data_IF_956701733235
#
_entry.id   IF_956701733235
#
_cell.length_a   1.000
_cell.length_b   1.000
_cell.length_c   1.000
_cell.angle_alpha   90.00
_cell.angle_beta   90.00
_cell.angle_gamma   90.00
#
_symmetry.space_group_name_H-M   'P 1'
#
loop_
_entity.id
_entity.type
_entity.pdbx_description
1 polymer ?
#
# COMPACT_ATOMS: atom_id res chain seq x y z
N UNK A 1 -14.69 18.78 12.73
CA UNK A 1 -14.36 18.74 11.49
C UNK A 1 -15.35 17.32 11.19
N UNK A 2 -16.23 16.31 10.16
CA UNK A 2 -16.91 15.82 9.89
C UNK A 2 -16.41 15.16 9.02
N UNK A 3 -16.30 13.54 9.01
CA UNK A 3 -15.64 12.40 8.24
C UNK A 3 -16.79 12.99 6.70
N UNK A 4 -16.10 12.53 5.67
CA UNK A 4 -16.87 12.14 4.57
C UNK A 4 -17.32 10.38 4.45
N UNK A 5 -17.13 9.06 5.04
CA UNK A 5 -16.73 8.02 4.92
C UNK A 5 -18.03 7.15 4.42
N UNK A 6 -18.99 8.14 4.54
CA UNK A 6 -20.62 7.07 3.97
C UNK A 6 -20.21 7.11 2.42
N UNK A 7 -19.09 7.71 1.63
CA UNK A 7 -19.00 7.74 0.38
C UNK A 7 -19.01 6.57 -0.46
N UNK A 8 -18.69 5.60 0.42
CA UNK A 8 -18.17 4.23 -0.24
C UNK A 8 -19.02 3.18 -0.10
N UNK A 9 -20.41 3.73 0.54
CA UNK A 9 -21.28 2.43 0.58
C UNK A 9 -21.83 2.63 -1.46
N UNK A 10 -22.59 1.59 -1.48
CA UNK A 10 -23.32 1.25 -3.32
C UNK A 10 -24.53 2.02 -2.79
N UNK A 11 -24.93 2.88 -3.67
CA UNK A 11 -26.23 3.33 -3.31
C UNK A 11 -27.18 2.70 -3.95
N UNK A 12 -27.10 1.86 -4.90
CA UNK A 12 -27.95 0.41 -5.30
C UNK A 12 -28.44 -0.44 -4.08
N UNK A 13 -29.81 -0.21 -3.78
CA UNK A 13 -30.33 -1.36 -2.58
C UNK A 13 -29.78 -2.88 -2.92
N UNK A 14 -29.82 -3.60 -2.09
CA UNK A 14 -29.74 -5.19 -2.07
C UNK A 14 -28.26 -5.81 -2.51
N UNK A 15 -27.75 -4.85 -2.37
CA UNK A 15 -25.86 -5.50 -2.64
C UNK A 15 -25.38 -5.57 -1.45
N UNK A 16 -24.08 -6.33 -1.23
CA UNK A 16 -23.44 -6.87 -0.02
C UNK A 16 -23.08 -5.21 0.28
N UNK A 17 -22.53 -4.03 -0.20
CA UNK A 17 -22.41 -3.18 0.08
C UNK A 17 -23.00 -2.06 0.38
N UNK A 18 -24.76 -1.91 0.16
CA UNK A 18 -25.49 -1.14 -0.21
C UNK A 18 -25.56 0.06 1.34
N UNK A 19 -25.99 0.72 1.49
CA UNK A 19 -26.46 1.67 2.69
C UNK A 19 -27.00 1.35 3.28
N UNK A 20 -27.26 0.97 4.76
CA UNK A 20 -28.12 0.62 5.71
C UNK A 20 -27.90 1.29 7.31
N UNK A 21 -28.96 1.86 7.71
CA UNK A 21 -29.07 1.83 9.45
C UNK A 21 -27.75 1.01 10.21
N UNK A 22 -26.80 1.67 11.28
CA UNK A 22 -26.05 0.97 12.05
C UNK A 22 -24.74 -0.02 11.27
N UNK A 23 -24.94 -0.24 9.76
CA UNK A 23 -24.26 -0.65 9.10
C UNK A 23 -22.38 -0.22 8.95
N UNK A 24 -21.75 -1.19 9.28
CA UNK A 24 -20.22 -0.52 9.13
C UNK A 24 -19.74 -0.70 7.44
N UNK A 25 -19.40 0.21 7.35
CA UNK A 25 -18.96 0.59 5.79
C UNK A 25 -17.84 -0.63 5.78
N UNK A 26 -17.49 -0.72 4.15
CA UNK A 26 -16.21 -1.24 3.55
C UNK A 26 -14.71 -0.16 3.85
N UNK A 27 -13.80 -0.54 4.13
CA UNK A 27 -12.59 0.54 4.36
C UNK A 27 -11.76 -1.19 3.85
N UNK A 28 -10.73 -0.36 3.16
CA UNK A 28 -9.24 -0.99 2.89
C UNK A 28 -8.35 -0.62 3.86
N UNK A 29 -8.37 0.34 5.24
CA UNK A 29 -7.66 0.00 5.92
C UNK A 29 -7.25 -1.63 6.37
N UNK A 30 -5.71 -1.63 6.86
CA UNK A 30 -4.87 -2.53 6.68
C UNK A 30 -3.99 -2.04 7.73
N UNK A 31 -3.75 -1.77 8.86
CA UNK A 31 -2.67 -2.05 10.23
C UNK A 31 -2.35 -3.14 10.37
N UNK A 32 -1.52 -3.79 9.91
CA UNK A 32 -0.23 -5.05 9.48
C UNK A 32 0.55 -5.37 10.84
N UNK A 33 0.89 -6.32 11.29
CA UNK A 33 2.12 -7.00 11.88
C UNK A 33 2.12 -8.48 11.69
N UNK A 34 3.23 -8.42 10.78
CA UNK A 34 4.14 -9.68 10.25
C UNK A 34 4.88 -10.44 11.52
N UNK A 35 4.40 -11.54 11.72
CA UNK A 35 5.14 -12.57 12.45
C UNK A 35 6.36 -13.50 12.27
N UNK A 36 7.46 -13.58 12.58
CA UNK A 36 8.29 -15.15 12.47
C UNK A 36 8.91 -15.61 13.65
N UNK A 37 8.37 -16.63 14.05
CA UNK A 37 8.56 -17.60 15.51
C UNK A 37 7.72 -16.84 16.53
N UNK A 38 6.23 -16.52 15.91
CA UNK A 38 5.94 -16.07 17.66
C UNK A 38 6.06 -14.39 17.73
N UNK A 39 7.41 -14.11 17.26
CA UNK A 39 7.67 -12.88 17.45
C UNK A 39 7.42 -11.86 16.70
N UNK A 40 7.11 -10.52 16.71
CA UNK A 40 7.33 -9.42 15.60
C UNK A 40 8.41 -9.36 15.09
N UNK A 41 8.56 -9.40 13.41
CA UNK A 41 9.03 -8.79 12.26
C UNK A 41 8.75 -7.45 12.02
N UNK A 42 7.94 -7.36 11.37
CA UNK A 42 7.50 -6.48 10.64
C UNK A 42 6.44 -5.20 11.13
N UNK A 43 5.79 -4.69 11.24
CA UNK A 43 4.73 -3.46 11.62
C UNK A 43 4.78 -2.44 10.72
N UNK A 44 3.69 -2.49 9.95
CA UNK A 44 3.17 -1.24 8.98
C UNK A 44 1.74 -0.95 8.78
N UNK A 45 1.93 0.19 7.68
CA UNK A 45 0.39 0.87 7.55
C UNK A 45 0.26 1.44 6.74
N UNK A 46 -0.60 1.97 6.53
CA UNK A 46 -0.67 3.05 5.41
C UNK A 46 -2.18 4.19 5.23
N UNK A 47 -2.35 5.17 4.90
CA UNK A 47 -3.31 5.75 4.28
C UNK A 47 -3.16 5.62 2.68
N UNK A 48 -4.51 5.82 1.79
CA UNK A 48 -4.34 5.77 0.33
C UNK A 48 -5.75 4.70 -0.62
N UNK A 49 -6.70 4.90 0.24
CA UNK A 49 -7.80 4.55 0.09
C UNK A 49 -7.97 2.91 -0.52
N UNK A 50 -8.47 2.66 -1.59
CA UNK A 50 -8.38 1.41 -1.95
C UNK A 50 -6.99 0.68 -2.72
N UNK A 51 -6.30 1.38 -2.48
CA UNK A 51 -4.90 1.22 -2.71
C UNK A 51 -3.58 0.74 -1.16
N UNK A 52 -4.35 0.63 -0.73
CA UNK A 52 -3.54 0.59 0.74
C UNK A 52 -3.17 -0.58 0.78
N UNK A 53 -3.66 -1.92 0.41
CA UNK A 53 -3.59 -3.38 0.47
C UNK A 53 -2.26 -3.54 -0.64
N UNK A 54 -2.21 -2.91 -1.70
CA UNK A 54 -1.40 -2.95 -2.73
C UNK A 54 0.12 -2.76 -2.26
N UNK A 55 0.23 -1.51 -1.50
CA UNK A 55 1.07 -1.02 -1.20
C UNK A 55 2.01 -1.64 0.39
N UNK A 56 1.19 -2.10 1.04
CA UNK A 56 1.69 -2.89 2.44
C UNK A 56 1.95 -4.12 1.55
N UNK A 57 1.51 -4.97 0.54
CA UNK A 57 1.96 -6.09 0.21
C UNK A 57 3.37 -6.07 -0.93
N UNK A 58 3.48 -4.65 -1.26
CA UNK A 58 4.74 -4.48 -1.88
C UNK A 58 5.80 -4.09 -0.88
N UNK A 59 5.06 -3.57 0.27
CA UNK A 59 6.57 -3.32 1.13
C UNK A 59 6.79 -4.57 2.00
N UNK A 60 5.94 -5.07 2.19
CA UNK A 60 5.68 -6.82 2.97
C UNK A 60 7.01 -7.23 1.88
N UNK A 61 6.56 -7.94 0.89
CA UNK A 61 7.45 -8.54 -0.12
C UNK A 61 9.17 -7.97 -0.65
N UNK A 62 9.18 -6.73 -1.04
CA UNK A 62 10.28 -5.88 -0.51
C UNK A 62 11.35 -6.21 0.80
N UNK A 63 10.76 -6.46 2.00
CA UNK A 63 11.68 -6.64 3.47
C UNK A 63 11.57 -8.13 3.43
N UNK A 64 10.54 -8.98 3.21
CA UNK A 64 10.93 -10.50 3.26
C UNK A 64 11.18 -11.41 1.88
N UNK A 65 11.23 -10.82 0.67
CA UNK A 65 12.00 -11.56 -0.39
C UNK A 65 13.30 -11.04 -0.92
N UNK A 66 13.41 -9.56 -0.72
CA UNK A 66 14.34 -8.62 -1.43
C UNK A 66 15.11 -8.03 -0.65
N UNK A 67 15.06 -8.75 1.24
CA UNK A 67 15.57 -8.26 2.36
C UNK A 67 15.63 -6.56 2.39
N UNK A 68 15.19 -6.00 1.72
CA UNK A 68 14.85 -4.56 2.02
C UNK A 68 15.41 -4.23 3.46
N UNK A 69 15.76 -2.96 3.89
CA UNK A 69 15.51 -2.25 5.18
C UNK A 69 13.90 -1.16 4.88
N UNK A 70 13.32 -1.43 6.16
CA UNK A 70 12.36 -0.93 6.12
C UNK A 70 12.25 0.49 4.96
N UNK A 71 13.27 1.43 4.99
CA UNK A 71 13.35 2.91 4.64
C UNK A 71 13.23 2.30 2.81
N UNK A 72 14.45 1.46 2.82
CA UNK A 72 14.26 0.69 1.46
C UNK A 72 12.84 0.39 0.41
N UNK A 73 12.44 -0.55 1.55
CA UNK A 73 11.12 -1.17 0.96
C UNK A 73 9.79 -0.09 1.30
N UNK A 74 9.89 0.85 1.88
CA UNK A 74 8.69 2.49 1.73
C UNK A 74 9.11 2.75 0.67
N UNK A 75 10.31 3.37 0.62
CA UNK A 75 11.13 3.74 -0.78
C UNK A 75 10.99 3.70 -2.18
N UNK A 76 10.89 2.35 -2.45
CA UNK A 76 10.58 1.19 -3.83
C UNK A 76 9.35 2.10 -4.58
N UNK A 77 9.33 2.20 -5.78
CA UNK A 77 8.61 2.30 -6.63
C UNK A 77 7.58 1.12 -6.71
N UNK A 78 6.14 1.86 -6.62
CA UNK A 78 5.26 1.01 -6.63
C UNK A 78 3.93 1.02 -7.72
N UNK A 79 3.23 0.04 -7.83
CA UNK A 79 1.98 0.39 -8.80
C UNK A 79 0.77 -0.79 -8.11
N UNK A 80 -0.16 -0.29 -8.48
CA UNK A 80 -1.87 -0.83 -8.55
C UNK A 80 -2.45 -1.45 -9.49
N UNK A 81 -2.72 -2.49 -9.19
CA UNK A 81 -3.63 -3.35 -9.89
C UNK A 81 -5.54 -3.67 -9.40
N UNK A 82 -5.81 -2.42 -8.18
CA UNK A 82 -6.99 -2.79 -7.98
C UNK A 82 -8.02 -2.28 -8.36
N UNK A 83 -8.29 -2.04 -10.10
CA UNK A 83 -8.92 -1.82 -11.37
C UNK A 83 -8.72 -2.75 -12.31
N UNK A 84 -9.24 -2.44 -13.44
CA UNK A 84 -8.97 -2.89 -14.98
C UNK A 84 -7.72 -2.17 -15.42
N UNK A 85 -7.27 -1.24 -14.75
CA UNK A 85 -5.72 -0.93 -15.44
C UNK A 85 -5.04 -0.89 -14.02
N UNK A 86 -3.73 -1.05 -14.45
CA UNK A 86 -2.39 -1.31 -13.88
C UNK A 86 -1.90 0.47 -13.82
N UNK A 87 -2.50 0.80 -12.35
CA UNK A 87 -1.62 2.07 -12.46
C UNK A 87 0.20 2.26 -11.66
N UNK A 88 0.50 2.99 -12.71
CA UNK A 88 2.26 2.59 -12.66
C UNK A 88 2.97 3.69 -12.04
N UNK A 89 3.51 4.24 -11.13
CA UNK A 89 4.15 5.47 -10.46
C UNK A 89 5.96 5.37 -11.56
N UNK A 90 6.13 7.09 -11.73
CA UNK A 90 7.05 7.49 -12.94
C UNK A 90 8.13 6.75 -12.82
N UNK A 91 8.27 5.96 -11.47
CA UNK A 91 10.21 5.35 -11.25
C UNK A 91 10.03 4.12 -11.53
N UNK A 92 8.77 3.89 -11.57
CA UNK A 92 9.40 2.07 -12.12
C UNK A 92 9.56 2.44 -14.10
N UNK A 93 10.67 2.13 -14.63
CA UNK A 93 10.81 2.17 -16.22
C UNK A 93 9.65 1.42 -16.85
N UNK A 94 9.77 2.22 -17.90
CA UNK A 94 9.07 1.30 -19.47
C UNK A 94 9.12 0.22 -19.68
N UNK A 95 10.23 -0.12 -19.92
CA UNK A 95 10.53 -1.61 -20.15
C UNK A 95 10.33 -2.71 -19.31
N UNK A 96 9.76 -2.19 -17.90
CA UNK A 96 9.60 -3.41 -16.90
C UNK A 96 8.35 -3.59 -17.46
N UNK A 97 7.44 -2.71 -18.44
CA UNK A 97 5.84 -2.73 -18.67
C UNK A 97 5.15 -3.15 -20.15
N UNK A 98 6.42 -2.98 -20.48
CA UNK A 98 6.13 -3.27 -22.30
C UNK A 98 5.36 -4.72 -22.70
N UNK A 99 6.35 -6.01 -21.85
CA UNK A 99 5.52 -7.25 -22.02
C UNK A 99 4.27 -7.16 -21.47
N UNK A 100 3.63 -6.11 -20.56
CA UNK A 100 2.57 -6.83 -20.11
C UNK A 100 1.05 -5.99 -21.03
N UNK A 101 1.91 -5.20 -22.19
CA UNK A 101 1.03 -4.14 -23.00
C UNK A 101 0.84 -5.37 -24.08
N UNK A 102 2.27 -5.73 -24.56
CA UNK A 102 1.82 -6.96 -25.56
C UNK A 102 0.92 -8.26 -25.06
N UNK A 103 0.79 -8.43 -23.43
CA UNK A 103 -0.11 -9.52 -23.29
C UNK A 103 -1.46 -8.61 -23.39
N UNK A 104 -1.56 -7.48 -23.63
CA UNK A 104 -2.73 -6.84 -23.34
C UNK A 104 -3.86 -6.11 -22.33
N UNK A 105 -2.57 -5.84 -21.26
CA UNK A 105 -2.95 -5.54 -20.06
C UNK A 105 -3.05 -3.47 -20.24
N UNK A 106 -3.70 -3.33 -19.96
CA UNK A 106 -3.78 -1.77 -19.83
C UNK A 106 -2.81 -1.39 -18.86
N UNK A 107 -1.39 -0.61 -18.82
CA UNK A 107 -0.92 0.14 -18.14
C UNK A 107 -1.64 1.71 -18.16
N UNK A 108 -1.29 2.58 -17.03
CA UNK A 108 -1.76 3.74 -16.83
C UNK A 108 -0.41 4.52 -15.79
N UNK A 109 0.19 5.14 -16.73
CA UNK A 109 1.69 5.60 -16.06
C UNK A 109 0.87 6.91 -14.98
N UNK A 110 1.25 6.86 -14.05
CA UNK A 110 1.38 8.51 -13.18
C UNK A 110 2.86 9.03 -13.68
N UNK A 111 3.07 10.45 -13.03
CA UNK A 111 3.93 11.36 -13.24
C UNK A 111 3.91 11.40 -11.71
N UNK A 112 3.58 10.87 -11.25
CA UNK A 112 4.10 10.79 -9.54
C UNK A 112 5.00 9.93 -9.31
N UNK A 113 5.91 10.43 -8.01
CA UNK A 113 7.08 9.59 -7.90
C UNK A 113 6.42 8.62 -6.89
N UNK A 114 5.98 8.96 -5.78
CA UNK A 114 5.30 8.21 -4.69
C UNK A 114 3.58 8.60 -4.83
N UNK A 115 2.49 7.90 -5.05
CA UNK A 115 1.57 7.78 -5.17
C UNK A 115 0.18 6.97 -4.89
N UNK A 116 0.92 5.89 -4.42
CA UNK A 116 0.01 4.60 -3.99
C UNK A 116 0.48 4.02 -2.78
N UNK A 117 -0.24 4.82 -1.66
CA UNK A 117 -0.88 4.22 -0.63
C UNK A 117 0.71 5.31 0.11
N UNK A 118 0.85 5.47 1.52
CA UNK A 118 1.89 6.46 1.94
C UNK A 118 2.31 5.50 3.19
N UNK A 119 2.99 4.50 3.05
CA UNK A 119 3.71 3.25 3.71
C UNK A 119 4.78 3.68 5.09
N UNK A 120 3.88 3.31 5.95
CA UNK A 120 5.31 3.39 7.36
C UNK A 120 5.22 2.53 7.45
N UNK A 121 6.28 1.59 8.47
CA UNK A 121 6.78 1.33 9.21
C UNK A 121 8.15 0.64 10.11
N UNK A 122 8.01 -0.20 10.88
CA UNK A 122 9.18 -0.72 11.45
C UNK A 122 9.58 -2.24 11.21
N UNK A 123 10.68 -2.56 10.82
CA UNK A 123 11.49 -4.22 10.96
C UNK A 123 12.02 -4.21 11.60
N UNK A 124 11.89 -5.42 12.95
CA UNK A 124 12.50 -6.12 13.79
C UNK A 124 13.25 -7.24 12.53
N UNK A 125 14.63 -7.63 12.83
CA UNK A 125 15.38 -8.15 12.45
C UNK A 125 16.86 -8.47 13.44
N UNK A 126 16.90 -9.81 13.88
CA UNK A 126 18.11 -10.22 14.02
C UNK A 126 18.43 -8.65 16.24
N UNK A 127 17.04 -8.84 16.30
CA UNK A 127 17.20 -8.27 17.56
C UNK A 127 17.45 -6.69 17.35
N UNK A 128 17.63 -6.45 15.87
CA UNK A 128 17.67 -4.98 15.39
C UNK A 128 16.59 -4.11 14.87
N UNK A 129 15.94 -2.94 14.65
CA UNK A 129 15.17 -2.02 14.27
C UNK A 129 15.63 -0.99 13.51
N UNK A 130 14.67 -0.97 12.22
CA UNK A 130 14.65 0.11 11.32
C UNK A 130 13.67 0.35 11.12
N UNK A 131 13.46 1.36 10.77
CA UNK A 131 12.20 2.48 10.65
C UNK A 131 12.25 3.08 9.05
N UNK A 132 11.01 3.06 8.34
CA UNK A 132 10.61 3.48 7.31
C UNK A 132 9.64 4.55 7.06
N UNK A 133 9.63 5.46 6.66
CA UNK A 133 8.81 7.02 6.85
C UNK A 133 8.65 6.68 5.32
N UNK A 134 7.38 7.03 4.45
CA UNK A 134 6.99 7.17 2.92
C UNK A 134 7.60 8.54 2.04
N UNK A 135 8.91 8.06 1.39
CA UNK A 135 9.29 9.50 1.44
C UNK A 135 8.10 10.28 0.42
N UNK A 136 7.41 9.80 -0.09
CA UNK A 136 5.92 10.58 -0.52
C UNK A 136 4.88 11.78 0.13
N UNK A 137 5.61 11.84 1.71
CA UNK A 137 4.94 12.84 2.64
C UNK A 137 6.05 13.13 3.68
N UNK A 138 5.92 14.06 4.73
CA UNK A 138 6.90 14.38 5.37
C UNK A 138 6.80 13.74 6.66
N UNK A 139 6.65 12.60 6.43
CA UNK A 139 6.60 11.38 8.09
C UNK A 139 8.30 10.93 7.77
N UNK A 140 8.27 10.75 9.17
CA UNK A 140 9.84 10.63 10.10
C UNK A 140 9.77 9.56 10.54
N UNK A 141 10.72 8.64 10.67
CA UNK A 141 11.37 7.49 11.63
C UNK A 141 12.60 8.01 12.51
N UNK A 142 12.55 7.73 13.82
CA UNK A 142 13.76 7.80 14.68
C UNK A 142 13.65 6.78 15.42
N UNK A 143 14.93 6.69 15.69
CA UNK A 143 15.41 5.32 16.35
C UNK A 143 15.78 5.82 17.75
N UNK A 144 15.19 5.20 18.96
CA UNK A 144 16.18 5.53 19.72
C UNK A 144 16.89 4.37 21.25
#
# INVERSE_FOLDING_TARGET
MYNGAMGVFDPRPGRAGSIAPGKSRFTSLAPTIVSQGGEPHIVLGAPGGTQIAMGILQAILNVIDFDMTMLEAVSAPRFSSTSNIIDVMSRIPTYVTNSLEGLNYKVERSPLTFGIAAVHGIRIKDGQMDGGADPGHDGVALGM
#
